data_IF_483905338479
#
_entry.id   IF_483905338479
#
_cell.length_a   1.000
_cell.length_b   1.000
_cell.length_c   1.000
_cell.angle_alpha   90.00
_cell.angle_beta   90.00
_cell.angle_gamma   90.00
#
_symmetry.space_group_name_H-M   'P 1'
#
loop_
_entity.id
_entity.type
_entity.pdbx_description
1 polymer ?
#
# COMPACT_ATOMS: atom_id res chain seq x y z
N UNK A 1 2.73 5.26 34.92
CA UNK A 1 1.89 5.91 33.78
C UNK A 1 2.06 6.31 32.44
N UNK A 2 2.15 5.43 31.38
CA UNK A 2 3.32 5.90 29.89
C UNK A 2 2.18 6.99 29.86
N UNK A 3 3.35 8.29 30.10
CA UNK A 3 2.48 9.44 29.09
C UNK A 3 1.99 9.25 27.79
N UNK A 4 0.60 9.27 27.67
CA UNK A 4 0.68 9.49 25.89
C UNK A 4 0.77 10.83 25.53
N UNK A 5 1.91 10.03 24.28
CA UNK A 5 2.51 11.35 23.28
C UNK A 5 1.30 11.75 22.89
N UNK A 6 1.60 13.23 22.31
CA UNK A 6 0.32 14.04 22.23
C UNK A 6 -0.05 13.77 20.37
N UNK A 7 -0.46 14.45 19.53
CA UNK A 7 -1.05 13.89 18.31
C UNK A 7 0.04 12.84 17.86
N UNK A 8 -0.29 12.06 16.67
CA UNK A 8 -0.08 10.77 16.46
C UNK A 8 1.09 11.77 15.24
N UNK A 9 2.14 11.35 15.35
CA UNK A 9 3.17 12.26 13.44
C UNK A 9 2.33 12.08 12.66
N UNK A 10 2.76 12.75 11.55
CA UNK A 10 2.30 12.53 10.32
C UNK A 10 3.27 11.62 9.62
N UNK A 11 3.06 10.90 8.90
CA UNK A 11 3.52 9.70 8.03
C UNK A 11 4.72 10.46 7.73
N UNK A 12 5.90 10.02 6.77
CA UNK A 12 7.17 10.24 6.32
C UNK A 12 6.37 10.75 5.20
N UNK A 13 6.01 10.37 4.57
CA UNK A 13 5.94 10.49 2.79
C UNK A 13 5.13 12.21 2.87
N UNK A 14 4.11 12.28 3.71
CA UNK A 14 3.30 13.46 4.09
C UNK A 14 4.60 14.66 4.49
N UNK A 15 5.16 14.23 5.47
CA UNK A 15 6.85 15.24 6.38
C UNK A 15 7.28 15.28 4.92
N UNK A 16 7.59 14.63 3.75
CA UNK A 16 8.78 15.10 2.63
C UNK A 16 7.99 15.82 1.44
N UNK A 17 6.24 15.96 1.30
CA UNK A 17 5.75 16.75 0.69
C UNK A 17 5.74 18.27 0.90
N UNK A 18 5.51 18.34 2.71
CA UNK A 18 5.76 19.61 3.25
C UNK A 18 7.06 20.06 2.98
N UNK A 19 7.86 19.39 2.70
CA UNK A 19 9.15 20.18 2.84
C UNK A 19 10.18 20.00 4.43
N UNK A 20 9.70 18.92 5.32
CA UNK A 20 9.75 18.77 6.72
C UNK A 20 10.13 20.22 7.77
N UNK A 21 9.04 20.50 7.50
CA UNK A 21 8.97 22.01 8.43
C UNK A 21 9.42 22.22 9.99
N UNK A 22 9.55 21.00 10.59
CA UNK A 22 9.74 20.65 11.83
C UNK A 22 11.57 20.70 11.65
N UNK A 23 11.70 19.85 10.82
CA UNK A 23 13.87 19.88 10.10
C UNK A 23 14.70 18.73 10.97
N UNK A 24 13.27 17.63 11.37
CA UNK A 24 13.84 17.14 12.60
C UNK A 24 14.20 15.71 11.73
N UNK A 25 15.02 14.53 11.71
CA UNK A 25 15.20 13.86 11.08
C UNK A 25 13.74 13.20 11.10
N UNK A 26 13.72 12.10 9.85
CA UNK A 26 12.69 11.45 9.14
C UNK A 26 12.22 9.88 9.09
N UNK A 27 11.72 9.20 9.75
CA UNK A 27 11.55 8.06 10.17
C UNK A 27 11.56 7.26 8.81
N UNK A 28 13.05 6.78 8.77
CA UNK A 28 13.35 5.63 7.61
C UNK A 28 13.33 3.89 7.46
N UNK A 29 12.81 3.89 9.11
CA UNK A 29 11.99 2.34 9.25
C UNK A 29 10.78 2.34 9.01
N UNK A 30 10.10 3.33 8.09
CA UNK A 30 8.65 3.02 8.09
C UNK A 30 8.13 2.47 6.68
N UNK A 31 7.36 1.43 7.00
CA UNK A 31 6.98 0.32 5.85
C UNK A 31 7.14 0.23 4.69
N UNK A 32 7.47 -0.04 3.71
CA UNK A 32 7.01 0.38 2.14
C UNK A 32 6.69 -0.96 1.80
N UNK A 33 5.43 -1.13 1.36
CA UNK A 33 4.93 -2.56 0.31
C UNK A 33 5.41 -2.40 -0.98
N UNK A 34 6.03 -3.28 -0.88
CA UNK A 34 6.16 -3.65 -2.49
C UNK A 34 5.14 -3.62 -3.39
N UNK A 35 5.68 -2.59 -4.19
CA UNK A 35 4.83 -2.17 -5.91
C UNK A 35 4.72 -3.56 -6.76
N UNK A 36 3.99 -4.49 -6.19
CA UNK A 36 4.05 -5.72 -7.06
C UNK A 36 2.43 -6.02 -7.05
N UNK A 37 1.73 -6.69 -8.17
CA UNK A 37 0.57 -7.00 -8.01
C UNK A 37 0.58 -8.54 -6.79
N UNK A 38 -0.30 -8.45 -6.20
CA UNK A 38 -0.63 -10.26 -5.33
C UNK A 38 -0.71 -11.19 -6.23
N UNK A 39 -0.64 -12.59 -5.95
CA UNK A 39 -0.44 -14.10 -5.99
C UNK A 39 -2.04 -14.00 -6.33
N UNK A 40 -2.66 -14.21 -7.61
CA UNK A 40 -4.26 -14.37 -7.90
C UNK A 40 -4.60 -15.40 -6.62
N UNK A 41 -5.80 -15.22 -5.71
CA UNK A 41 -6.08 -16.33 -5.32
C UNK A 41 -7.10 -17.31 -5.53
N UNK A 42 -6.50 -18.29 -4.93
CA UNK A 42 -6.96 -19.87 -5.53
C UNK A 42 -8.73 -20.20 -5.53
N UNK A 43 -9.52 -19.04 -4.43
CA UNK A 43 -10.66 -19.24 -4.19
C UNK A 43 -11.52 -18.35 -5.02
N UNK A 44 -10.93 -17.78 -6.03
CA UNK A 44 -11.93 -16.61 -7.26
C UNK A 44 -12.31 -17.72 -7.56
N UNK A 45 -13.87 -17.48 -8.27
CA UNK A 45 -14.26 -17.98 -9.61
C UNK A 45 -13.15 -17.60 -10.67
N UNK A 46 -13.83 -18.97 -11.83
CA UNK A 46 -13.18 -18.25 -12.91
C UNK A 46 -13.06 -17.11 -14.00
N UNK A 47 -14.06 -16.88 -13.22
CA UNK A 47 -14.64 -15.20 -14.34
C UNK A 47 -13.72 -14.36 -13.66
N UNK A 48 -13.93 -14.19 -12.14
CA UNK A 48 -12.74 -13.52 -11.15
C UNK A 48 -11.59 -13.33 -11.37
N UNK A 49 -11.29 -15.00 -11.90
CA UNK A 49 -9.91 -15.04 -12.19
C UNK A 49 -9.30 -14.64 -13.70
N UNK A 50 -9.91 -14.29 -14.72
CA UNK A 50 -9.90 -13.78 -15.85
C UNK A 50 -9.56 -12.29 -15.54
N UNK A 51 -10.42 -11.64 -14.89
CA UNK A 51 -10.31 -9.93 -14.62
C UNK A 51 -9.27 -9.78 -13.72
N UNK A 52 -8.80 -10.75 -13.01
CA UNK A 52 -7.73 -10.30 -12.06
C UNK A 52 -6.80 -10.65 -13.15
N UNK A 53 -6.26 -11.54 -14.12
CA UNK A 53 -5.46 -11.31 -15.29
C UNK A 53 -4.93 -10.20 -16.03
N UNK A 54 -6.64 -9.57 -16.44
CA UNK A 54 -6.35 -8.18 -17.01
C UNK A 54 -5.90 -7.01 -16.45
N UNK A 55 -6.27 -6.89 -15.35
CA UNK A 55 -6.30 -5.54 -14.62
C UNK A 55 -5.19 -6.30 -13.59
N UNK A 56 -4.91 -6.82 -12.87
CA UNK A 56 -3.32 -6.79 -12.12
C UNK A 56 -1.99 -6.37 -13.25
N UNK A 57 -1.64 -6.94 -14.51
CA UNK A 57 -0.90 -6.43 -15.04
C UNK A 57 -1.05 -5.21 -15.01
N UNK A 58 -2.02 -4.37 -15.56
CA UNK A 58 -1.93 -2.70 -15.85
C UNK A 58 -1.50 -2.19 -14.61
N UNK A 59 -2.33 -2.38 -13.54
CA UNK A 59 -2.31 -1.89 -11.61
C UNK A 59 -0.72 -2.36 -11.48
N UNK A 60 -0.03 -2.70 -11.74
CA UNK A 60 1.34 -3.51 -11.34
C UNK A 60 2.16 -2.56 -12.31
N UNK A 61 1.80 -2.25 -13.36
CA UNK A 61 2.99 -1.27 -14.39
C UNK A 61 2.29 -0.12 -14.13
N UNK A 62 1.69 0.59 -13.59
CA UNK A 62 1.36 1.28 -12.83
C UNK A 62 1.65 1.80 -11.42
N UNK A 63 2.17 0.92 -10.93
CA UNK A 63 2.57 0.83 -9.49
C UNK A 63 1.75 1.37 -8.27
N UNK A 64 0.47 0.75 -8.97
CA UNK A 64 -0.91 0.92 -7.69
C UNK A 64 -0.91 0.00 -7.18
N UNK A 65 -1.07 -1.64 -7.53
CA UNK A 65 -0.79 -2.95 -6.72
C UNK A 65 0.33 -3.00 -5.86
N UNK A 66 0.48 -3.14 -4.81
CA UNK A 66 1.27 -3.51 -3.94
C UNK A 66 0.86 -4.83 -3.42
N UNK A 67 1.70 -5.92 -2.45
CA UNK A 67 1.94 -7.12 -1.98
C UNK A 67 0.65 -7.02 -1.06
N UNK A 68 0.16 -5.91 -0.39
CA UNK A 68 -0.72 -6.01 0.47
C UNK A 68 -2.29 -6.13 0.01
N UNK A 69 -2.60 -5.61 -0.97
CA UNK A 69 -3.74 -5.38 -1.89
C UNK A 69 -4.75 -6.49 -2.00
N UNK A 70 -4.44 -7.94 -2.03
CA UNK A 70 -4.92 -8.73 -2.34
C UNK A 70 -6.82 -8.76 -2.10
N UNK A 71 -6.71 -8.97 -0.91
CA UNK A 71 -7.99 -8.47 -0.18
C UNK A 71 -9.18 -7.61 -0.89
N UNK A 72 -8.62 -6.67 -1.16
CA UNK A 72 -9.48 -5.18 -2.00
C UNK A 72 -9.71 -5.56 -3.01
N UNK A 73 -8.52 -6.02 -3.96
CA UNK A 73 -8.37 -6.46 -5.37
C UNK A 73 -9.36 -7.64 -5.70
N UNK A 74 -9.54 -8.78 -4.47
CA UNK A 74 -10.33 -9.56 -4.38
C UNK A 74 -11.76 -9.30 -4.26
N UNK A 75 -11.90 -8.45 -3.73
CA UNK A 75 -12.99 -8.31 -3.49
C UNK A 75 -13.92 -7.23 -5.54
N UNK A 76 -13.05 -6.52 -5.67
CA UNK A 76 -13.36 -6.46 -6.95
C UNK A 76 -13.26 -7.13 -8.16
N UNK A 77 -12.60 -8.16 -8.00
CA UNK A 77 -12.36 -9.30 -9.85
C UNK A 77 -14.01 -10.34 -8.85
#
# INVERSE_FOLDING_TARGET
MVAQSGRKPKPTAVKVLEGNPGKRSLNTQEPKPDKKAPRCPSWLEDEAKKEWKRMAKQLEQLGILTEIDMAAFSGYC
#
